data_IF_527842698328
#
_entry.id   IF_527842698328
#
_cell.length_a   1.000
_cell.length_b   1.000
_cell.length_c   1.000
_cell.angle_alpha   90.00
_cell.angle_beta   90.00
_cell.angle_gamma   90.00
#
_symmetry.space_group_name_H-M   'P 1'
#
loop_
_entity.id
_entity.type
_entity.pdbx_description
1 polymer ?
#
# COMPACT_ATOMS: atom_id res chain seq x y z
N UNK A 1 -10.65 18.67 -3.04
CA UNK A 1 -9.62 18.12 -4.30
C UNK A 1 -10.47 16.76 -4.43
N UNK A 2 -11.15 16.43 -5.56
CA UNK A 2 -12.08 15.33 -5.84
C UNK A 2 -10.95 14.35 -6.77
N UNK A 3 -10.42 13.33 -6.27
CA UNK A 3 -9.21 12.43 -6.77
C UNK A 3 -10.17 11.77 -7.88
N UNK A 4 -11.60 11.77 -8.42
CA UNK A 4 -11.91 11.22 -9.34
C UNK A 4 -11.60 12.25 -10.79
N UNK A 5 -11.76 13.60 -10.41
CA UNK A 5 -11.18 14.68 -11.46
C UNK A 5 -10.05 14.58 -12.38
N UNK A 6 -9.04 13.79 -11.08
CA UNK A 6 -7.71 13.53 -11.49
C UNK A 6 -7.44 12.11 -12.39
N UNK A 7 -8.27 11.30 -11.79
CA UNK A 7 -8.15 9.98 -12.21
C UNK A 7 -8.69 9.45 -13.61
N UNK A 8 -10.32 10.56 -13.71
CA UNK A 8 -10.44 10.58 -15.41
C UNK A 8 -9.50 11.45 -16.02
N UNK A 9 -8.46 12.25 -16.04
CA UNK A 9 -7.50 12.89 -16.83
C UNK A 9 -6.21 12.24 -17.10
N UNK A 10 -6.29 11.11 -15.75
CA UNK A 10 -5.06 9.75 -16.07
C UNK A 10 -5.34 8.92 -16.43
N UNK A 11 -6.42 8.06 -16.70
CA UNK A 11 -6.94 6.70 -16.72
C UNK A 11 -6.53 6.64 -18.26
N UNK A 12 -6.84 7.65 -19.12
CA UNK A 12 -6.83 7.83 -20.64
C UNK A 12 -5.17 7.33 -20.84
N UNK A 13 -4.07 7.81 -20.23
CA UNK A 13 -3.08 7.95 -20.39
C UNK A 13 -1.83 7.01 -19.84
N UNK A 14 -2.39 6.14 -18.87
CA UNK A 14 -0.95 5.46 -18.18
C UNK A 14 -1.87 4.08 -18.23
N UNK A 15 -1.42 3.01 -18.10
CA UNK A 15 -1.96 1.81 -17.70
C UNK A 15 -1.93 1.05 -15.99
N UNK A 16 -0.98 1.76 -15.65
CA UNK A 16 -0.96 2.04 -14.09
C UNK A 16 -0.39 3.48 -13.54
N UNK A 17 -1.03 3.28 -12.20
CA UNK A 17 -1.10 4.65 -11.29
C UNK A 17 -1.01 4.29 -10.23
N UNK A 18 0.51 4.50 -10.04
CA UNK A 18 0.76 4.10 -8.30
C UNK A 18 1.05 5.30 -7.59
N UNK A 19 0.11 5.11 -6.17
CA UNK A 19 -0.01 6.10 -4.64
C UNK A 19 1.20 5.56 -3.88
N UNK A 20 1.89 6.42 -3.92
CA UNK A 20 2.99 6.33 -2.29
C UNK A 20 2.93 7.70 -1.30
N UNK A 21 1.99 6.94 -0.24
CA UNK A 21 1.96 7.81 0.93
C UNK A 21 2.23 7.70 2.25
N UNK A 22 2.53 8.45 2.90
CA UNK A 22 3.11 8.64 3.94
C UNK A 22 2.30 7.63 4.82
N UNK A 23 2.60 6.92 6.28
CA UNK A 23 1.45 5.80 6.40
C UNK A 23 0.76 6.74 7.77
N UNK A 24 0.67 7.79 7.47
CA UNK A 24 -0.34 8.38 8.71
C UNK A 24 -1.68 8.25 7.99
N UNK A 25 -2.72 7.95 8.76
CA UNK A 25 -4.22 7.75 8.24
C UNK A 25 -4.65 9.08 7.89
N UNK A 26 -4.32 9.89 7.27
CA UNK A 26 -5.06 11.23 7.13
C UNK A 26 -5.94 11.28 6.02
N UNK A 27 -6.84 12.39 5.68
CA UNK A 27 -7.69 12.22 4.68
C UNK A 27 -7.04 12.24 3.33
N UNK A 28 -6.28 12.78 3.51
CA UNK A 28 -5.15 12.05 1.73
C UNK A 28 -4.72 10.03 1.44
N UNK A 29 -4.63 10.00 2.78
CA UNK A 29 -4.49 8.15 2.74
C UNK A 29 -5.83 7.86 2.19
N UNK A 30 -7.04 8.53 2.73
CA UNK A 30 -8.57 8.02 2.99
C UNK A 30 -8.84 7.97 1.39
N UNK A 31 -8.48 9.66 1.13
CA UNK A 31 -9.12 9.36 -0.45
C UNK A 31 -8.50 8.62 -1.34
N UNK A 32 -6.81 8.10 -1.09
CA UNK A 32 -6.07 7.22 -1.94
C UNK A 32 -6.42 5.64 -2.07
N UNK A 33 -7.11 5.46 -0.80
CA UNK A 33 -7.41 3.55 -0.61
C UNK A 33 -8.65 4.04 -1.09
N UNK A 34 -9.60 5.11 -1.30
CA UNK A 34 -11.12 5.03 -1.43
C UNK A 34 -11.13 4.76 -3.17
N UNK A 35 -10.19 5.82 -3.79
CA UNK A 35 -10.12 5.85 -5.11
C UNK A 35 -9.31 4.74 -6.51
N UNK A 36 -8.22 4.19 -5.25
CA UNK A 36 -7.04 2.53 -5.88
C UNK A 36 -8.34 1.49 -6.52
N UNK A 37 -8.29 0.66 -7.32
CA UNK A 37 -8.88 -0.34 -7.69
C UNK A 37 -8.30 -1.14 -6.91
N UNK A 38 -7.22 -1.48 -6.70
CA UNK A 38 -6.26 -2.41 -5.85
C UNK A 38 -5.08 -1.89 -5.24
N UNK A 39 -4.95 -2.12 -3.65
CA UNK A 39 -4.10 -2.00 -2.61
C UNK A 39 -3.57 -3.26 -2.36
N UNK A 40 -1.78 -2.85 -2.38
CA UNK A 40 -0.87 -3.77 -1.93
C UNK A 40 -0.18 -3.17 -0.77
N UNK A 41 -0.73 -4.41 0.22
CA UNK A 41 0.12 -3.49 1.51
C UNK A 41 1.59 -4.15 1.88
N UNK A 42 2.50 -3.54 1.92
CA UNK A 42 3.99 -4.44 2.53
C UNK A 42 4.04 -4.72 3.63
N UNK A 43 3.98 -5.73 4.58
CA UNK A 43 4.28 -6.18 5.86
C UNK A 43 5.40 -6.79 6.10
N UNK A 44 5.78 -5.69 7.09
CA UNK A 44 7.28 -6.04 7.94
C UNK A 44 7.37 -7.55 8.98
N UNK A 45 7.78 -8.22 9.15
CA UNK A 45 7.42 -9.25 9.76
C UNK A 45 8.41 -9.08 11.40
N UNK A 46 7.73 -8.43 11.56
CA UNK A 46 7.99 -8.25 13.44
C UNK A 46 7.02 -8.23 14.61
N UNK A 47 7.31 -8.68 15.61
CA UNK A 47 6.25 -9.06 16.67
C UNK A 47 4.67 -8.25 16.75
N UNK A 48 4.92 -6.71 16.20
CA UNK A 48 3.39 -6.14 16.20
C UNK A 48 2.78 -5.79 14.89
N UNK A 49 3.30 -6.58 14.21
CA UNK A 49 3.04 -6.10 12.57
C UNK A 49 1.55 -6.49 12.24
N UNK A 50 1.07 -7.57 12.98
CA UNK A 50 -0.36 -7.49 12.70
C UNK A 50 -1.37 -6.66 13.63
N UNK A 51 -0.71 -6.37 14.65
CA UNK A 51 -1.69 -5.28 15.40
C UNK A 51 -1.76 -3.72 14.58
N UNK A 52 -0.08 -3.65 13.85
CA UNK A 52 0.09 -2.12 13.53
C UNK A 52 -0.86 -2.14 12.28
N UNK A 53 -0.75 -3.05 11.78
CA UNK A 53 -1.38 -3.23 9.94
C UNK A 53 -3.36 -2.97 10.68
N UNK A 54 -3.86 -3.54 11.61
CA UNK A 54 -5.22 -3.67 12.09
C UNK A 54 -5.73 -2.56 12.41
N UNK A 55 -4.76 -1.96 13.38
CA UNK A 55 -4.72 -0.68 13.80
C UNK A 55 -4.90 0.75 12.52
N UNK A 56 -3.89 0.89 11.98
CA UNK A 56 -3.54 1.75 11.16
C UNK A 56 -5.17 1.77 9.56
N UNK A 57 -5.60 0.74 9.33
CA UNK A 57 -6.47 0.14 8.66
C UNK A 57 -7.99 0.76 9.13
N UNK A 58 -8.28 0.47 10.04
CA UNK A 58 -9.22 0.68 11.22
C UNK A 58 -10.42 1.77 10.44
N UNK A 59 -10.03 3.01 10.17
CA UNK A 59 -10.92 4.40 9.98
C UNK A 59 -10.96 3.59 8.75
N UNK A 60 -10.54 3.40 7.54
CA UNK A 60 -10.24 2.93 6.19
C UNK A 60 -11.36 1.85 6.09
N UNK A 61 -11.42 0.79 6.90
CA UNK A 61 -12.91 -0.09 7.05
C UNK A 61 -14.21 0.22 7.77
N UNK A 62 -13.97 1.13 8.26
CA UNK A 62 -15.19 2.32 9.43
C UNK A 62 -16.00 2.55 8.33
N UNK A 63 -14.80 3.46 7.65
CA UNK A 63 -15.50 4.42 6.23
C UNK A 63 -16.39 3.36 5.36
N UNK A 64 -15.45 2.01 4.86
CA UNK A 64 -16.71 0.90 4.29
C UNK A 64 -17.62 0.71 4.73
N UNK A 65 -17.22 -0.16 5.90
CA UNK A 65 -19.19 -0.26 6.78
C UNK A 65 -20.07 0.91 6.93
N UNK A 66 -19.32 2.04 7.36
CA UNK A 66 -20.73 3.41 7.24
C UNK A 66 -21.31 3.30 5.97
N UNK A 67 -20.38 3.40 5.18
CA UNK A 67 -21.21 3.58 3.90
C UNK A 67 -22.21 2.42 3.52
N UNK A 68 -21.60 1.50 3.76
CA UNK A 68 -22.36 0.37 3.40
C UNK A 68 -23.61 0.29 4.00
N UNK A 69 -24.03 0.76 5.23
CA UNK A 69 -24.75 1.09 6.14
C UNK A 69 -26.21 2.28 5.31
N UNK A 70 -25.65 3.17 4.96
CA UNK A 70 -26.04 4.19 3.85
C UNK A 70 -26.68 3.45 2.80
N UNK A 71 -26.30 2.06 2.52
CA UNK A 71 -26.90 1.92 1.15
C UNK A 71 -25.81 2.70 -0.08
N UNK A 72 -24.38 3.05 0.11
CA UNK A 72 -23.63 3.21 -0.95
C UNK A 72 -22.59 2.41 -0.71
N UNK A 73 -22.17 0.95 -1.92
CA UNK A 73 -21.49 0.19 -1.96
C UNK A 73 -20.35 0.09 -1.77
N UNK A 74 -19.19 0.86 -1.40
CA UNK A 74 -17.96 0.96 -1.37
C UNK A 74 -17.12 -0.59 -1.29
N UNK A 75 -16.52 -0.99 -2.06
CA UNK A 75 -15.82 -2.00 -2.29
C UNK A 75 -14.40 -2.35 -1.29
N UNK A 76 -13.80 -3.34 -0.65
CA UNK A 76 -12.63 -3.17 -0.21
C UNK A 76 -11.53 -3.14 -0.72
N UNK A 77 -10.58 -2.58 -1.46
CA UNK A 77 -9.91 -2.84 -2.24
C UNK A 77 -8.46 -3.25 -2.09
N UNK A 78 -7.74 -3.23 -0.90
CA UNK A 78 -7.22 -4.54 -0.01
C UNK A 78 -7.10 -5.79 -0.55
N UNK A 79 -6.22 -6.09 -1.60
CA UNK A 79 -6.21 -7.30 -2.42
C UNK A 79 -5.47 -7.95 -2.09
N UNK A 80 -3.86 -6.95 -1.63
CA UNK A 80 -2.66 -8.41 -1.87
C UNK A 80 -1.94 -7.46 -0.44
N UNK A 81 -1.45 -8.99 -0.21
CA UNK A 81 -0.31 -8.55 0.93
C UNK A 81 1.48 -8.96 0.73
N UNK A 82 2.17 -8.13 0.76
CA UNK A 82 3.94 -8.64 0.23
C UNK A 82 4.33 -8.65 1.44
N UNK A 83 5.15 -9.68 1.95
CA UNK A 83 6.23 -9.58 2.98
C UNK A 83 7.59 -8.95 2.64
N UNK A 84 7.58 -7.68 3.18
CA UNK A 84 8.71 -7.59 3.23
C UNK A 84 9.60 -6.88 3.96
N UNK A 85 11.24 -6.43 3.46
CA UNK A 85 12.59 -6.77 4.24
C UNK A 85 12.76 -8.06 4.94
N UNK A 86 12.33 -9.32 4.49
CA UNK A 86 12.35 -10.40 4.90
C UNK A 86 13.67 -11.43 5.24
N UNK A 87 13.94 -12.19 6.89
CA UNK A 87 15.28 -12.47 6.94
C UNK A 87 15.09 -13.45 7.03
N UNK A 88 16.45 -14.85 7.04
CA UNK A 88 16.40 -15.98 7.44
C UNK A 88 16.72 -15.72 9.08
N UNK A 89 15.85 -15.32 9.77
CA UNK A 89 15.43 -15.88 11.13
C UNK A 89 14.15 -16.49 11.72
N UNK A 90 14.19 -17.34 12.93
CA UNK A 90 12.87 -17.50 13.12
C UNK A 90 11.48 -16.88 13.81
N UNK A 91 11.91 -15.64 13.86
CA UNK A 91 11.13 -14.81 14.41
C UNK A 91 10.11 -13.92 13.12
N UNK A 92 10.67 -14.10 12.01
CA UNK A 92 10.20 -13.91 10.65
C UNK A 92 9.65 -15.62 10.39
N UNK A 93 10.14 -16.36 10.37
CA UNK A 93 9.54 -18.18 10.22
C UNK A 93 7.75 -17.49 10.98
N UNK A 94 8.10 -17.28 12.03
CA UNK A 94 6.99 -17.87 12.88
C UNK A 94 5.89 -16.72 12.60
N UNK A 95 6.30 -15.15 12.41
CA UNK A 95 5.22 -14.63 12.04
C UNK A 95 4.84 -14.81 10.49
N UNK A 96 5.47 -15.40 9.90
CA UNK A 96 5.25 -16.02 8.52
C UNK A 96 3.77 -16.97 8.82
N UNK A 97 4.36 -18.13 9.42
CA UNK A 97 3.50 -19.16 9.92
C UNK A 97 1.82 -18.35 10.63
N UNK A 98 2.17 -17.49 10.95
CA UNK A 98 1.00 -16.52 11.72
C UNK A 98 0.07 -16.04 10.74
N UNK A 99 0.48 -15.40 9.70
CA UNK A 99 -0.35 -14.42 8.79
C UNK A 99 -0.67 -15.45 8.12
N UNK A 100 0.08 -16.75 7.67
CA UNK A 100 -0.66 -17.59 6.42
C UNK A 100 -2.01 -18.18 6.87
N UNK A 101 -1.81 -18.47 8.43
CA UNK A 101 -3.26 -19.37 9.14
C UNK A 101 -4.69 -18.10 9.67
N UNK A 102 -4.13 -16.62 9.09
CA UNK A 102 -5.58 -15.61 9.72
C UNK A 102 -5.86 -15.27 7.92
N UNK A 103 -6.81 -14.44 7.72
CA UNK A 103 -7.49 -13.76 7.21
C UNK A 103 -6.43 -13.01 5.79
N UNK A 104 -5.32 -12.87 6.39
CA UNK A 104 -4.14 -11.93 5.77
C UNK A 104 -3.62 -12.87 4.85
N UNK A 105 -3.29 -14.19 5.33
CA UNK A 105 -2.72 -15.63 4.40
C UNK A 105 -3.31 -15.27 3.16
N UNK A 106 -4.93 -15.48 2.81
CA UNK A 106 -5.51 -15.62 1.46
C UNK A 106 -5.26 -14.70 0.57
N UNK A 107 -5.00 -13.51 1.26
CA UNK A 107 -4.23 -12.51 0.39
C UNK A 107 -2.38 -12.25 0.29
N UNK A 108 -2.05 -13.22 0.47
CA UNK A 108 -0.71 -13.10 0.69
C UNK A 108 -0.45 -13.53 -0.43
N UNK A 109 1.02 -12.60 -0.95
CA UNK A 109 1.32 -12.80 -2.23
C UNK A 109 2.48 -14.49 -2.48
N UNK A 110 2.58 -14.99 -2.81
CA UNK A 110 4.12 -16.26 -2.82
C UNK A 110 5.33 -15.40 -2.76
N UNK A 111 5.52 -14.35 -3.65
CA UNK A 111 6.90 -13.22 -3.95
C UNK A 111 6.88 -12.32 -2.70
N UNK A 112 8.24 -12.70 -1.90
CA UNK A 112 8.85 -12.04 -0.93
C UNK A 112 9.77 -10.83 -1.30
N UNK A 113 9.65 -9.87 -1.05
CA UNK A 113 11.18 -9.21 -0.33
C UNK A 113 11.90 -9.03 0.53
N UNK A 114 13.22 -9.41 0.33
CA UNK A 114 14.22 -10.07 0.91
C UNK A 114 14.63 -8.68 1.45
N UNK A 115 15.15 -8.78 2.67
CA UNK A 115 16.26 -7.32 3.38
C UNK A 115 17.72 -7.54 2.36
N UNK A 116 18.00 -6.82 1.44
CA UNK A 116 19.27 -6.40 1.05
C UNK A 116 19.63 -4.56 0.87
N UNK A 117 20.99 -5.38 1.83
CA UNK A 117 21.77 -3.99 2.25
C UNK A 117 22.35 -2.97 1.12
N UNK A 118 22.26 -3.48 -0.35
CA UNK A 118 21.96 -3.04 -1.63
C UNK A 118 20.85 -2.01 -2.10
N UNK A 119 19.90 -2.52 -1.74
CA UNK A 119 18.53 -1.73 -2.09
C UNK A 119 18.95 -0.34 -1.01
N UNK A 120 18.70 -0.46 0.01
CA UNK A 120 18.62 0.20 0.81
C UNK A 120 20.16 1.30 1.05
N UNK A 121 20.78 0.72 0.71
CA UNK A 121 22.29 2.10 0.06
C UNK A 121 21.61 3.06 -1.52
N UNK A 122 21.11 2.00 -1.98
CA UNK A 122 20.36 2.81 -3.89
C UNK A 122 19.72 4.14 -3.29
N UNK A 123 18.62 3.74 -2.07
CA UNK A 123 17.65 4.50 -1.45
C UNK A 123 18.57 5.69 -0.86
N UNK A 124 19.44 5.45 -0.15
CA UNK A 124 19.85 6.96 0.91
C UNK A 124 20.93 7.52 -0.47
N UNK A 125 20.99 6.94 -1.97
CA UNK A 125 21.85 7.96 -2.74
C UNK A 125 20.85 8.73 -3.35
N UNK A 126 19.58 8.56 -3.54
CA UNK A 126 18.50 9.84 -4.19
C UNK A 126 19.06 10.21 -4.95
N UNK A 127 19.14 9.71 -6.05
CA UNK A 127 19.00 11.12 -7.60
C UNK A 127 17.90 10.94 -7.48
N UNK A 128 17.28 12.10 -6.64
CA UNK A 128 16.03 12.62 -6.59
C UNK A 128 15.60 12.94 -8.31
N UNK A 129 14.72 12.24 -8.38
CA UNK A 129 13.84 12.92 -9.27
C UNK A 129 13.32 14.11 -8.95
N UNK A 130 14.19 15.03 -9.70
CA UNK A 130 13.58 16.67 -9.67
C UNK A 130 12.64 16.67 -9.85
N UNK A 131 11.54 16.95 -9.05
CA UNK A 131 10.14 17.53 -9.19
C UNK A 131 10.89 19.33 -9.55
N UNK A 132 10.48 19.75 -10.83
CA UNK A 132 10.34 20.74 -11.42
C UNK A 132 8.74 21.57 -11.25
N UNK A 133 8.61 22.53 -10.60
CA UNK A 133 7.51 23.05 -10.26
C UNK A 133 6.54 23.31 -11.54
N UNK A 134 7.26 23.09 -12.55
CA UNK A 134 6.75 23.68 -13.95
C UNK A 134 5.79 22.33 -14.21
N UNK A 135 5.83 21.52 -13.95
CA UNK A 135 5.31 19.84 -14.74
C UNK A 135 4.99 18.37 -13.23
N UNK A 136 4.09 18.51 -13.04
CA UNK A 136 3.35 17.90 -11.99
C UNK A 136 3.47 16.18 -12.84
N UNK A 137 3.77 16.05 -13.99
CA UNK A 137 3.47 15.02 -14.81
C UNK A 137 4.98 14.25 -14.99
N UNK A 138 5.54 13.70 -14.23
CA UNK A 138 6.59 13.12 -14.71
C UNK A 138 6.72 11.86 -15.59
N UNK A 139 6.99 11.47 -16.90
CA UNK A 139 6.90 10.91 -17.87
C UNK A 139 8.39 10.02 -17.39
N UNK A 140 8.44 8.40 -16.47
CA UNK A 140 9.57 7.49 -16.47
C UNK A 140 10.02 7.45 -17.81
N UNK A 141 10.49 7.70 -18.79
CA UNK A 141 11.08 7.30 -19.93
C UNK A 141 11.74 6.42 -19.63
N UNK A 142 11.59 5.26 -20.11
CA UNK A 142 12.51 3.74 -20.08
C UNK A 142 13.27 4.61 -21.34
#
# INVERSE_FOLDING_TARGET
MNLEEIENLLINKFDYIFFDTYPSMNTILLNVLLASDEIIVPIEPHSYSFEGITTMFKPYLETINNSKKMGINIKNNINYYVLNKIQKNKLHQSVFELISQNEIGKKLLDTHIPLSATNQKETMVLKFAAITEKKPIYKLVM
#
